data_IF_203177634590
#
_entry.id   IF_203177634590
#
_cell.length_a   1.000
_cell.length_b   1.000
_cell.length_c   1.000
_cell.angle_alpha   90.00
_cell.angle_beta   90.00
_cell.angle_gamma   90.00
#
_symmetry.space_group_name_H-M   'P 1'
#
loop_
_entity.id
_entity.type
_entity.pdbx_description
1 polymer ?
#
# COMPACT_ATOMS: atom_id res chain seq x y z
N UNK A 1 -31.47 -2.10 -32.15
CA UNK A 1 -31.41 -2.26 -31.57
C UNK A 1 -30.33 -1.57 -31.23
N UNK A 2 -29.50 -2.12 -30.55
CA UNK A 2 -28.60 -1.33 -30.04
C UNK A 2 -27.98 -1.67 -29.39
N UNK A 3 -27.45 -1.93 -29.54
CA UNK A 3 -26.16 -1.51 -29.34
C UNK A 3 -25.72 -1.55 -27.93
N UNK A 4 -25.38 -1.95 -27.26
CA UNK A 4 -24.89 -1.72 -26.31
C UNK A 4 -23.56 -1.89 -26.01
N UNK A 5 -23.40 -1.08 -25.68
CA UNK A 5 -22.47 -1.28 -24.66
C UNK A 5 -21.33 -1.62 -25.26
N UNK A 6 -20.99 -1.34 -26.14
CA UNK A 6 -19.73 -2.07 -26.85
C UNK A 6 -18.40 -1.74 -26.26
N UNK A 7 -18.37 -0.59 -25.54
CA UNK A 7 -17.59 -0.32 -24.86
C UNK A 7 -16.29 -1.46 -23.99
N UNK A 8 -17.52 -1.71 -23.59
CA UNK A 8 -17.06 -2.49 -22.36
C UNK A 8 -15.88 -3.30 -22.67
N UNK A 9 -16.25 -4.07 -24.00
CA UNK A 9 -15.61 -5.09 -24.66
C UNK A 9 -14.25 -4.74 -25.03
N UNK A 10 -14.01 -3.20 -24.53
CA UNK A 10 -12.08 -3.10 -24.88
C UNK A 10 -11.58 -3.27 -24.12
N UNK A 11 -12.56 -2.90 -22.16
CA UNK A 11 -11.71 -3.13 -21.53
C UNK A 11 -11.17 -4.60 -21.16
N UNK A 12 -12.47 -5.33 -21.34
CA UNK A 12 -12.23 -6.92 -21.25
C UNK A 12 -11.35 -7.86 -21.52
N UNK A 13 -11.14 -7.37 -23.11
CA UNK A 13 -9.86 -7.40 -23.42
C UNK A 13 -8.61 -7.27 -22.95
N UNK A 14 -8.57 -6.39 -22.02
CA UNK A 14 -7.38 -5.64 -21.96
C UNK A 14 -6.95 -7.32 -20.94
N UNK A 15 -8.03 -7.62 -20.15
CA UNK A 15 -8.02 -8.03 -18.87
C UNK A 15 -7.70 -9.78 -19.23
N UNK A 16 -7.84 -10.05 -20.23
CA UNK A 16 -7.80 -11.19 -20.58
C UNK A 16 -5.94 -11.21 -20.32
N UNK A 17 -5.81 -9.99 -20.62
CA UNK A 17 -4.50 -10.34 -20.69
C UNK A 17 -3.87 -11.35 -19.93
N UNK A 18 -3.76 -12.54 -20.23
CA UNK A 18 -2.73 -12.95 -19.72
C UNK A 18 -2.64 -12.95 -18.29
N UNK A 19 -3.51 -12.77 -18.04
CA UNK A 19 -3.13 -12.43 -16.51
C UNK A 19 -3.37 -13.76 -15.89
N UNK A 20 -1.77 -14.30 -15.72
CA UNK A 20 -1.86 -15.54 -15.17
C UNK A 20 -2.06 -15.39 -13.91
N UNK A 21 -1.92 -14.50 -13.14
CA UNK A 21 -2.29 -13.64 -12.28
C UNK A 21 -3.14 -13.64 -12.08
N UNK A 22 -4.24 -13.53 -10.69
CA UNK A 22 -5.28 -12.98 -10.50
C UNK A 22 -5.14 -11.33 -10.28
N UNK A 23 -5.72 -10.52 -10.97
CA UNK A 23 -5.98 -8.99 -10.81
C UNK A 23 -7.06 -9.16 -10.10
N UNK A 24 -6.79 -7.92 -8.89
CA UNK A 24 -7.54 -7.33 -8.40
C UNK A 24 -8.58 -6.30 -8.63
N UNK A 25 -9.95 -6.29 -8.28
CA UNK A 25 -11.00 -5.78 -9.38
C UNK A 25 -11.84 -5.15 -8.25
N UNK A 26 -12.35 -4.13 -8.53
CA UNK A 26 -13.35 -3.12 -7.41
C UNK A 26 -14.75 -3.92 -7.79
N UNK A 27 -15.71 -3.38 -7.17
CA UNK A 27 -16.79 -4.28 -7.24
C UNK A 27 -17.66 -4.00 -8.65
N UNK A 28 -16.97 -2.77 -9.91
CA UNK A 28 -17.40 -2.43 -11.12
C UNK A 28 -16.67 -3.32 -11.96
N UNK A 29 -15.43 -3.50 -11.41
CA UNK A 29 -14.78 -4.90 -12.42
C UNK A 29 -13.42 -4.11 -12.93
N UNK A 30 -13.45 -3.02 -12.18
CA UNK A 30 -12.07 -1.98 -12.45
C UNK A 30 -11.09 -2.46 -12.12
N UNK A 31 -9.71 -2.67 -12.98
CA UNK A 31 -8.64 -3.16 -11.93
C UNK A 31 -8.01 -1.86 -11.13
N UNK A 32 -8.00 -3.05 -10.20
CA UNK A 32 -7.32 -1.21 -8.92
C UNK A 32 -5.42 -2.23 -8.72
N UNK A 33 -5.00 -3.40 -8.78
CA UNK A 33 -4.08 -3.89 -8.69
C UNK A 33 -4.09 -4.94 -9.43
N UNK A 34 -2.64 -4.29 -10.74
CA UNK A 34 -2.24 -5.13 -11.80
C UNK A 34 -0.96 -5.46 -11.81
N UNK A 35 -0.41 -6.42 -12.76
CA UNK A 35 0.63 -6.67 -12.73
C UNK A 35 1.53 -6.10 -13.59
N UNK A 36 2.47 -5.65 -13.54
CA UNK A 36 3.60 -4.73 -14.43
C UNK A 36 4.36 -6.23 -15.05
N UNK A 37 5.49 -5.46 -15.94
CA UNK A 37 6.51 -6.51 -16.70
C UNK A 37 6.97 -7.12 -15.77
N UNK A 38 6.83 -8.76 -16.32
CA UNK A 38 7.43 -9.73 -14.65
C UNK A 38 6.44 -10.17 -13.72
N UNK A 39 6.51 -10.03 -12.21
CA UNK A 39 5.76 -10.24 -11.57
C UNK A 39 5.57 -9.46 -10.27
N UNK A 40 5.41 -8.15 -10.92
CA UNK A 40 5.29 -7.01 -9.77
C UNK A 40 4.01 -6.70 -9.42
N UNK A 41 3.53 -6.34 -8.59
CA UNK A 41 2.04 -6.06 -8.08
C UNK A 41 2.04 -4.62 -7.69
N UNK A 42 1.49 -3.75 -8.65
CA UNK A 42 1.88 -2.18 -8.47
C UNK A 42 0.20 -1.72 -8.18
N UNK A 43 0.04 -0.60 -7.63
CA UNK A 43 -1.12 0.25 -7.43
C UNK A 43 -1.19 1.10 -8.27
N UNK A 44 -2.01 1.22 -9.37
CA UNK A 44 -2.31 2.35 -10.68
C UNK A 44 -3.23 3.62 -9.82
N UNK A 45 -2.90 4.89 -9.76
CA UNK A 45 -3.67 5.87 -8.91
C UNK A 45 -4.96 6.00 -9.23
N UNK A 46 -5.19 5.82 -10.86
CA UNK A 46 -6.22 6.29 -11.73
C UNK A 46 -6.91 5.47 -10.90
N UNK A 47 -7.16 4.23 -10.23
CA UNK A 47 -7.72 2.92 -10.33
C UNK A 47 -8.02 2.38 -8.70
N UNK A 48 -7.08 3.51 -7.76
CA UNK A 48 -7.28 3.38 -6.95
C UNK A 48 -7.77 4.01 -5.60
N UNK A 49 -8.45 3.90 -4.43
CA UNK A 49 -9.46 4.89 -3.98
C UNK A 49 -8.85 6.32 -3.63
N UNK A 50 -9.39 7.17 -3.97
CA UNK A 50 -8.73 8.42 -3.92
C UNK A 50 -8.49 9.17 -2.56
N UNK A 51 -7.74 9.99 -2.54
CA UNK A 51 -7.46 10.40 -1.00
C UNK A 51 -8.30 10.59 -0.06
N UNK A 52 -9.29 11.01 -0.52
CA UNK A 52 -10.71 11.52 0.45
C UNK A 52 -10.99 10.37 1.40
N UNK A 53 -10.96 8.77 0.25
CA UNK A 53 -11.84 7.53 0.66
C UNK A 53 -10.29 6.92 1.60
N UNK A 54 -10.00 7.51 2.53
CA UNK A 54 -8.56 7.04 3.63
C UNK A 54 -9.44 5.31 3.56
N UNK A 55 -10.04 5.54 4.21
CA UNK A 55 -10.64 4.38 5.40
C UNK A 55 -10.80 2.81 4.04
N UNK A 56 -10.95 3.30 3.05
CA UNK A 56 -11.57 2.22 1.81
C UNK A 56 -9.98 1.71 1.39
N UNK A 57 -8.92 2.68 1.51
CA UNK A 57 -7.52 2.81 0.51
C UNK A 57 -7.06 1.40 2.04
N UNK A 58 -7.17 2.10 3.41
CA UNK A 58 -6.67 0.74 4.65
C UNK A 58 -7.11 -0.31 3.89
N UNK A 59 -8.41 -0.51 3.64
CA UNK A 59 -9.48 -2.06 4.13
C UNK A 59 -8.62 -2.71 2.59
N UNK A 60 -8.88 -2.20 1.52
CA UNK A 60 -7.69 -2.85 0.43
C UNK A 60 -6.33 -3.26 0.87
N UNK A 61 -5.81 -2.03 1.28
CA UNK A 61 -4.19 -2.65 2.02
C UNK A 61 -4.49 -3.28 2.45
N UNK A 62 -5.33 -3.30 3.85
CA UNK A 62 -4.58 -4.78 4.33
C UNK A 62 -5.79 -5.92 4.11
N UNK A 63 -6.00 -5.77 3.26
CA UNK A 63 -6.62 -6.99 2.55
C UNK A 63 -5.84 -7.67 1.59
N UNK A 64 -5.08 -7.19 1.16
CA UNK A 64 -3.73 -7.20 0.31
C UNK A 64 -2.65 -7.66 1.33
N UNK A 65 -2.60 -7.38 2.38
CA UNK A 65 -1.63 -7.58 2.98
C UNK A 65 -1.91 -9.53 3.69
N UNK A 66 -2.69 -8.94 4.05
CA UNK A 66 -3.41 -10.72 4.61
C UNK A 66 -3.46 -11.75 3.61
N UNK A 67 -3.42 -11.36 2.52
CA UNK A 67 -3.60 -12.47 1.26
C UNK A 67 -2.16 -12.84 0.81
N UNK A 68 -1.50 -11.63 1.16
CA UNK A 68 0.17 -12.17 0.69
C UNK A 68 0.89 -12.93 2.34
N UNK A 69 0.12 -12.43 3.11
CA UNK A 69 0.94 -13.07 4.32
C UNK A 69 0.33 -14.61 4.16
N UNK A 70 -0.87 -14.73 4.16
CA UNK A 70 -1.64 -16.21 3.90
C UNK A 70 -0.95 -16.93 3.07
N UNK A 71 -0.52 -16.45 2.35
CA UNK A 71 0.25 -17.25 1.11
C UNK A 71 1.96 -17.51 0.89
N UNK A 72 2.16 -16.60 2.37
CA UNK A 72 3.55 -16.52 2.28
C UNK A 72 4.36 -15.41 1.49
N UNK A 73 3.74 -15.17 0.86
CA UNK A 73 4.61 -14.18 -0.38
C UNK A 73 5.05 -12.59 0.33
N UNK A 74 6.02 -12.18 -0.18
CA UNK A 74 6.78 -10.82 0.73
C UNK A 74 6.06 -10.25 0.11
N UNK A 75 5.61 -8.95 0.33
CA UNK A 75 5.29 -7.44 -0.06
C UNK A 75 6.57 -6.29 0.35
N UNK A 76 6.70 -5.12 -0.07
CA UNK A 76 7.70 -4.49 -0.11
C UNK A 76 7.06 -3.62 1.68
N UNK A 77 7.84 -4.02 2.42
CA UNK A 77 7.53 -3.13 3.86
C UNK A 77 8.97 -2.89 4.24
N UNK A 78 8.97 -1.23 4.13
CA UNK A 78 10.39 -0.77 3.97
C UNK A 78 10.43 0.74 5.04
N UNK A 79 9.42 0.85 6.12
CA UNK A 79 9.05 1.55 6.77
C UNK A 79 10.07 1.34 8.02
N UNK A 80 11.06 2.59 8.65
CA UNK A 80 11.92 2.41 9.46
C UNK A 80 11.49 2.07 10.95
N UNK A 81 10.33 1.77 11.09
CA UNK A 81 9.47 1.29 12.23
C UNK A 81 9.28 -0.18 12.21
N UNK A 82 9.48 -0.82 13.16
CA UNK A 82 9.27 -2.55 13.68
C UNK A 82 8.87 -2.40 14.92
N UNK A 83 7.93 -3.96 15.06
CA UNK A 83 7.10 -3.97 16.33
C UNK A 83 8.38 -4.84 17.19
N UNK A 84 9.09 -4.68 18.35
CA UNK A 84 9.75 -5.66 18.96
C UNK A 84 9.37 -6.45 19.95
N UNK A 85 10.14 -7.55 20.29
CA UNK A 85 9.32 -8.85 21.06
C UNK A 85 7.89 -8.68 21.84
N UNK A 86 8.23 -7.56 22.13
CA UNK A 86 6.84 -7.38 23.47
C UNK A 86 5.80 -6.57 22.62
N UNK A 87 5.99 -6.57 21.41
CA UNK A 87 5.26 -5.43 20.81
C UNK A 87 4.76 -4.28 20.33
N UNK A 88 6.00 -3.69 21.09
CA UNK A 88 6.34 -2.14 21.04
C UNK A 88 6.76 -1.73 20.03
N UNK A 89 6.55 -0.59 19.28
CA UNK A 89 7.10 0.04 18.81
C UNK A 89 8.41 0.53 18.51
N UNK A 90 9.65 0.33 17.76
CA UNK A 90 10.43 0.69 18.18
C UNK A 90 11.63 1.28 16.50
N UNK A 91 12.45 1.91 16.54
CA UNK A 91 12.96 2.53 15.18
C UNK A 91 13.81 1.31 14.56
N UNK A 92 14.03 0.80 13.35
CA UNK A 92 14.72 -0.20 12.71
C UNK A 92 16.33 0.31 12.99
N UNK A 93 17.05 -0.54 13.32
CA UNK A 93 18.18 -0.60 13.51
C UNK A 93 18.97 0.33 11.81
N UNK A 94 20.18 0.80 12.29
CA UNK A 94 20.79 1.37 10.79
C UNK A 94 20.09 2.11 10.03
N UNK A 95 18.93 2.81 10.56
CA UNK A 95 18.07 3.30 9.57
C UNK A 95 17.95 4.61 9.57
N UNK A 96 19.14 5.47 10.24
CA UNK A 96 18.98 7.21 11.09
C UNK A 96 18.53 7.67 9.83
N UNK A 97 19.13 7.94 8.57
CA UNK A 97 19.04 8.41 7.45
C UNK A 97 17.13 8.31 6.93
N UNK A 98 16.51 7.30 7.32
CA UNK A 98 14.93 7.15 6.85
C UNK A 98 14.17 7.83 8.00
N UNK A 99 15.00 7.45 9.22
CA UNK A 99 14.51 7.93 10.28
C UNK A 99 13.95 9.40 10.45
N UNK A 100 15.46 10.01 10.30
CA UNK A 100 15.33 11.77 10.01
C UNK A 100 14.29 12.21 9.31
N UNK A 101 14.39 11.19 7.57
CA UNK A 101 13.34 11.74 6.03
C UNK A 101 11.83 11.51 6.95
N UNK A 102 12.05 10.68 7.62
CA UNK A 102 10.32 10.26 8.19
C UNK A 102 10.06 11.33 8.99
N UNK A 103 10.95 11.91 9.81
CA UNK A 103 10.12 13.11 10.76
C UNK A 103 10.48 14.63 10.21
N UNK A 104 10.75 14.65 9.29
CA UNK A 104 11.09 15.95 8.36
C UNK A 104 9.66 16.49 7.93
N UNK A 105 10.01 17.73 8.07
CA UNK A 105 8.68 18.67 7.78
C UNK A 105 7.99 18.43 6.26
N UNK A 106 8.60 17.91 5.22
CA UNK A 106 7.60 17.66 4.10
C UNK A 106 7.24 16.33 4.44
N UNK A 107 7.14 15.34 5.64
CA UNK A 107 6.58 13.78 5.60
C UNK A 107 5.61 13.99 7.25
N UNK A 108 6.23 14.05 8.35
CA UNK A 108 5.03 13.83 9.55
C UNK A 108 5.58 15.38 10.51
N UNK A 109 6.53 16.20 10.28
CA UNK A 109 6.49 17.18 11.00
C UNK A 109 6.53 17.17 12.02
N UNK A 110 7.25 16.43 12.44
CA UNK A 110 7.91 16.05 13.96
C UNK A 110 9.48 16.46 14.31
N UNK A 111 9.48 16.84 15.74
CA UNK A 111 11.03 17.17 15.77
C UNK A 111 12.10 16.01 16.10
N UNK A 112 12.97 16.31 15.83
CA UNK A 112 14.06 15.09 16.27
C UNK A 112 14.37 14.56 16.76
N UNK A 113 13.76 15.04 18.18
CA UNK A 113 13.50 13.69 19.11
C UNK A 113 12.11 12.81 19.36
N UNK A 114 10.84 12.97 18.58
CA UNK A 114 10.19 11.87 18.29
C UNK A 114 10.54 10.55 18.22
N UNK A 115 9.84 9.98 19.06
CA UNK A 115 10.35 8.58 19.31
C UNK A 115 9.17 7.82 18.42
N UNK A 116 9.68 6.41 18.06
CA UNK A 116 9.04 5.57 17.30
C UNK A 116 7.71 5.78 17.75
N UNK A 117 6.84 5.81 18.90
CA UNK A 117 5.71 5.77 19.24
C UNK A 117 5.22 7.15 18.79
N UNK A 118 5.93 8.52 18.77
CA UNK A 118 5.28 9.58 18.31
C UNK A 118 4.65 9.68 16.73
N UNK A 119 5.89 9.02 16.20
CA UNK A 119 5.45 9.26 14.56
C UNK A 119 4.39 7.99 14.16
N UNK A 120 4.75 6.84 14.94
CA UNK A 120 3.10 5.93 14.86
C UNK A 120 2.23 6.84 15.36
N UNK A 121 1.52 7.85 16.54
CA UNK A 121 0.58 8.35 16.64
C UNK A 121 0.15 9.14 15.39
N UNK A 122 1.17 9.68 15.08
CA UNK A 122 1.14 11.03 13.95
C UNK A 122 0.67 9.70 12.47
N UNK A 123 1.38 8.89 12.16
CA UNK A 123 0.43 8.24 11.13
C UNK A 123 -0.75 7.26 11.43
N UNK A 124 -1.41 6.97 12.31
CA UNK A 124 -1.88 6.16 13.17
C UNK A 124 -3.41 7.58 12.74
N UNK A 125 -2.99 8.62 13.00
CA UNK A 125 -3.89 9.62 12.70
C UNK A 125 -4.32 10.23 11.70
N UNK A 126 -3.26 10.88 10.68
CA UNK A 126 -3.12 10.75 9.64
C UNK A 126 -4.00 9.91 8.24
N UNK A 127 -3.51 8.83 8.93
CA UNK A 127 -4.61 7.84 8.10
C UNK A 127 -5.51 6.88 8.39
N UNK A 128 -5.97 7.35 9.98
CA UNK A 128 -7.15 6.81 10.12
C UNK A 128 -7.28 5.66 10.59
N UNK A 129 -6.10 5.38 11.03
CA UNK A 129 -5.87 3.63 11.64
C UNK A 129 -6.19 3.37 12.92
N UNK A 130 -7.55 4.06 13.55
CA UNK A 130 -7.18 3.61 15.15
C UNK A 130 -8.34 2.60 15.50
N UNK A 131 -9.29 1.97 14.39
CA UNK A 131 -9.81 0.93 14.58
C UNK A 131 -8.76 -0.59 14.13
N UNK A 132 -7.66 -0.39 13.65
CA UNK A 132 -7.09 -1.52 13.74
C UNK A 132 -5.87 -1.91 14.86
N UNK A 133 -5.72 -2.74 15.19
CA UNK A 133 -4.95 -3.71 15.93
C UNK A 133 -3.45 -2.93 15.79
N UNK A 134 -2.77 -3.20 16.75
CA UNK A 134 -1.29 -2.27 16.86
C UNK A 134 -0.20 -3.04 15.60
N UNK A 135 -0.82 -4.32 15.46
CA UNK A 135 0.20 -4.66 14.53
C UNK A 135 0.10 -4.07 12.96
N UNK A 136 -1.50 -4.56 12.49
CA UNK A 136 -2.30 -4.12 11.61
C UNK A 136 -1.68 -2.58 11.57
N UNK A 137 -1.98 -1.82 12.34
CA UNK A 137 -1.69 -0.23 12.26
C UNK A 137 -0.22 0.00 11.78
N UNK A 138 0.65 -0.73 11.88
CA UNK A 138 1.99 -0.87 11.50
C UNK A 138 2.43 -1.12 10.52
N UNK A 139 1.55 -2.41 10.07
CA UNK A 139 1.44 -2.67 8.39
C UNK A 139 1.19 -1.78 7.30
N UNK A 140 -0.33 -1.43 7.85
CA UNK A 140 -1.38 -0.39 7.10
C UNK A 140 0.27 0.89 6.41
N UNK A 141 0.27 1.49 7.88
CA UNK A 141 0.91 2.71 7.84
C UNK A 141 2.06 2.78 7.45
N UNK A 142 2.97 1.45 7.01
CA UNK A 142 3.93 1.02 6.10
C UNK A 142 4.11 0.89 4.54
N UNK A 143 2.72 0.88 4.24
CA UNK A 143 2.33 0.79 2.64
C UNK A 143 1.75 2.35 3.03
N UNK A 144 0.89 2.94 3.54
CA UNK A 144 0.71 4.37 3.35
C UNK A 144 2.11 5.61 3.04
N UNK A 145 2.82 5.34 4.32
CA UNK A 145 4.13 5.55 4.30
C UNK A 145 4.79 5.66 2.97
N UNK A 146 4.94 5.17 2.60
CA UNK A 146 5.80 4.38 1.20
C UNK A 146 5.59 4.71 -0.13
N UNK A 147 3.76 4.85 0.19
CA UNK A 147 2.95 5.60 -0.88
C UNK A 147 3.58 7.27 -0.90
N UNK A 148 3.72 8.00 0.22
CA UNK A 148 3.80 8.86 0.49
C UNK A 148 5.42 9.30 -0.07
N UNK A 149 6.02 8.57 0.21
CA UNK A 149 7.64 9.45 0.23
C UNK A 149 8.19 8.66 -1.59
N UNK A 150 6.90 7.76 -1.88
CA UNK A 150 7.75 7.37 -3.17
C UNK A 150 6.92 8.21 -4.34
N UNK A 151 6.01 9.29 -3.48
CA UNK A 151 5.07 10.04 -4.78
C UNK A 151 4.20 9.46 -4.75
N UNK A 152 3.14 8.74 -4.84
CA UNK A 152 2.16 8.42 -5.53
C UNK A 152 1.58 8.62 -6.07
N UNK A 153 1.28 8.31 -7.58
CA UNK A 153 0.48 9.55 -8.31
C UNK A 153 0.35 9.07 -9.68
N UNK A 154 -0.86 9.63 -9.91
CA UNK A 154 -1.02 9.09 -12.07
C UNK A 154 -0.01 8.45 -12.84
N UNK A 155 1.00 9.77 -12.41
CA UNK A 155 2.18 9.16 -13.61
C UNK A 155 2.90 8.55 -12.76
N UNK A 156 3.03 7.92 -11.10
CA UNK A 156 3.53 7.40 -10.91
C UNK A 156 3.46 6.08 -10.01
N UNK A 157 3.32 4.73 -10.48
CA UNK A 157 2.73 3.63 -9.79
C UNK A 157 3.05 3.65 -8.73
N UNK A 158 2.61 2.88 -7.33
CA UNK A 158 3.47 2.51 -6.23
C UNK A 158 3.81 0.80 -6.33
N UNK A 159 4.63 0.30 -6.47
CA UNK A 159 5.13 -1.04 -6.43
C UNK A 159 5.03 -1.28 -4.77
N UNK A 160 4.08 -2.58 -5.09
CA UNK A 160 3.44 -3.27 -3.62
C UNK A 160 4.14 -4.42 -3.24
N UNK A 161 4.73 -5.33 -4.17
CA UNK A 161 5.42 -6.20 -4.13
C UNK A 161 6.12 -6.43 -5.42
N UNK A 162 7.37 -6.88 -5.67
CA UNK A 162 8.14 -7.49 -6.33
C UNK A 162 8.40 -8.64 -6.68
N UNK A 163 8.84 -9.48 -7.97
CA UNK A 163 9.03 -10.73 -7.81
C UNK A 163 8.03 -11.94 -7.21
N UNK A 164 6.72 -11.24 -7.52
CA UNK A 164 6.24 -12.77 -7.02
C UNK A 164 5.74 -13.50 -7.71
N UNK A 165 6.48 -14.97 -6.82
CA UNK A 165 6.46 -16.11 -7.79
C UNK A 165 5.06 -16.99 -7.89
N UNK A 166 4.33 -17.60 -8.63
CA UNK A 166 3.74 -18.93 -8.45
C UNK A 166 4.23 -20.12 -7.21
N UNK A 167 3.67 -20.28 -6.54
CA UNK A 167 3.40 -21.27 -5.63
C UNK A 167 2.46 -21.95 -5.77
#
# INVERSE_FOLDING_TARGET
EKKRGGSNTASVESTEVKATRGQILDRNGKVIVGNRQGNDVVFNAADFPEYSKQEERNKLIKSLIDLFEKNKVKWNDDMPIVLDSNGNYQFAEDREKDIETMKSRDILRLNKYATADDCMNELVDRYKLESYSKADRRKIASVCYQMKINNFNSANPYVFATDVTDQ
#
